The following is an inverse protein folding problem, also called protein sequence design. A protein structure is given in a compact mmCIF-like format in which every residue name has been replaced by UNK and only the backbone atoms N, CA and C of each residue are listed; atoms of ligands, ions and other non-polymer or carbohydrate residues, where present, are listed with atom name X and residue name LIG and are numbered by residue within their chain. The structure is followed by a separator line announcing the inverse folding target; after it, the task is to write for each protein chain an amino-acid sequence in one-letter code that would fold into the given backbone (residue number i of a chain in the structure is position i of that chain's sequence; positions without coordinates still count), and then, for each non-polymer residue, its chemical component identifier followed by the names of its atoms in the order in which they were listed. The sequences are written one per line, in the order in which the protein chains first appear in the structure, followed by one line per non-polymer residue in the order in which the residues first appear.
data_IF_252756172698
#
_entry.id   IF_252756172698
#
_cell.length_a   1.000
_cell.length_b   1.000
_cell.length_c   1.000
_cell.angle_alpha   90.00
_cell.angle_beta   90.00
_cell.angle_gamma   90.00
#
_symmetry.space_group_name_H-M   'P 1'
#
loop_
_entity.id
_entity.type
_entity.pdbx_description
1 polymer ?
#
# COMPACT_ATOMS: atom_id res chain seq x y z
N UNK A 1 2.01 -11.29 -17.36
CA UNK A 1 3.47 -10.62 -17.87
C UNK A 1 4.15 -10.23 -16.98
N UNK A 2 5.31 -10.73 -17.44
CA UNK A 2 6.96 -10.49 -16.46
C UNK A 2 7.48 -9.27 -16.98
N UNK A 3 8.34 -8.61 -16.01
CA UNK A 3 8.43 -6.99 -16.56
C UNK A 3 10.17 -6.95 -15.71
N UNK A 4 11.15 -6.90 -16.55
CA UNK A 4 12.35 -7.16 -15.48
C UNK A 4 12.36 -5.17 -15.25
N UNK A 5 12.97 -5.34 -14.38
CA UNK A 5 13.05 -3.85 -13.62
C UNK A 5 14.31 -3.45 -12.78
N UNK A 6 15.17 -3.02 -13.59
CA UNK A 6 16.29 -2.97 -12.38
C UNK A 6 16.13 -1.83 -10.99
N UNK A 7 16.45 -2.65 -9.82
CA UNK A 7 15.82 -1.58 -8.79
C UNK A 7 16.45 0.03 -8.93
N UNK A 8 17.91 0.05 -9.40
CA UNK A 8 18.59 1.42 -8.60
C UNK A 8 18.35 2.41 -10.30
N UNK A 9 17.74 1.94 -11.53
CA UNK A 9 17.97 2.30 -12.56
C UNK A 9 16.91 1.90 -13.26
N UNK A 10 15.55 2.32 -12.88
CA UNK A 10 14.48 1.43 -13.50
C UNK A 10 14.00 1.82 -14.67
N UNK A 11 13.90 0.86 -15.89
CA UNK A 11 13.30 2.09 -17.37
C UNK A 11 12.02 2.70 -17.03
N UNK A 12 11.99 3.50 -17.67
CA UNK A 12 10.73 4.49 -17.72
C UNK A 12 9.90 3.79 -18.25
N UNK A 13 9.78 3.33 -19.31
CA UNK A 13 8.88 2.86 -19.96
C UNK A 13 7.93 1.06 -19.34
N UNK A 14 8.69 0.75 -18.27
CA UNK A 14 8.70 -0.49 -17.77
C UNK A 14 7.80 0.18 -16.80
N UNK A 15 7.93 1.13 -16.14
CA UNK A 15 7.45 1.89 -15.07
C UNK A 15 6.08 2.41 -15.19
N UNK A 16 6.14 3.03 -16.69
CA UNK A 16 4.59 3.42 -16.72
C UNK A 16 3.75 2.30 -17.45
N UNK A 17 4.25 0.97 -17.74
CA UNK A 17 3.17 0.15 -18.05
C UNK A 17 2.92 -0.75 -16.56
N UNK A 18 3.75 -0.72 -15.91
CA UNK A 18 3.17 -0.66 -14.75
C UNK A 18 1.78 0.31 -13.35
N UNK A 19 2.39 1.46 -13.82
CA UNK A 19 1.55 2.43 -13.53
C UNK A 19 -0.14 2.21 -14.19
N UNK A 20 -0.14 2.27 -15.49
CA UNK A 20 -1.17 2.07 -16.68
C UNK A 20 -2.03 1.09 -16.36
N UNK A 21 -1.45 -0.43 -15.65
CA UNK A 21 -1.54 -1.35 -15.27
C UNK A 21 -2.66 -1.25 -13.53
N UNK A 22 -1.81 -0.30 -12.62
CA UNK A 22 -2.64 -0.24 -11.42
C UNK A 22 -3.97 0.47 -12.00
N UNK A 23 -3.49 1.71 -12.98
CA UNK A 23 -4.62 2.56 -12.83
C UNK A 23 -6.01 2.11 -13.09
N UNK A 24 -5.43 0.83 -14.16
CA UNK A 24 -6.67 0.48 -14.84
C UNK A 24 -7.22 -1.20 -14.17
N UNK A 25 -7.19 -0.80 -12.80
CA UNK A 25 -7.38 -1.86 -11.51
C UNK A 25 -6.75 -3.41 -11.64
N UNK A 26 -5.21 -3.36 -12.56
CA UNK A 26 -4.93 -4.37 -11.98
C UNK A 26 -3.97 -4.83 -10.86
N UNK A 27 -3.19 -6.02 -10.89
CA UNK A 27 -2.77 -6.28 -9.37
C UNK A 27 -1.47 -6.61 -10.66
N UNK A 28 -0.23 -5.96 -9.22
CA UNK A 28 0.93 -6.45 -9.47
C UNK A 28 1.63 -7.25 -8.43
N UNK A 29 2.97 -7.80 -8.91
CA UNK A 29 3.85 -8.41 -7.66
C UNK A 29 4.86 -7.94 -7.22
N UNK A 30 5.42 -7.48 -6.56
CA UNK A 30 7.20 -6.18 -6.90
C UNK A 30 7.68 -7.01 -5.50
N UNK A 31 9.30 -6.77 -5.11
CA UNK A 31 9.87 -7.52 -4.15
C UNK A 31 9.71 -5.89 -3.68
N UNK A 32 10.19 -6.46 -2.27
CA UNK A 32 10.27 -5.58 -1.26
C UNK A 32 11.78 -5.61 -0.22
N UNK A 33 12.05 -4.84 0.47
CA UNK A 33 12.92 -5.24 1.20
C UNK A 33 13.07 -6.77 2.28
N UNK A 34 12.05 -7.03 2.51
CA UNK A 34 11.22 -7.75 3.36
C UNK A 34 10.76 -9.21 2.20
N UNK A 35 9.52 -9.30 1.71
CA UNK A 35 9.51 -10.21 0.87
C UNK A 35 7.90 -9.81 -0.43
N UNK A 36 8.25 -10.40 -1.44
CA UNK A 36 7.29 -10.01 -2.38
C UNK A 36 6.37 -9.86 -1.85
N UNK A 37 5.61 -8.54 -2.33
CA UNK A 37 3.83 -7.86 -2.21
C UNK A 37 2.95 -8.13 -3.12
N UNK A 38 2.25 -8.28 -3.25
CA UNK A 38 0.99 -7.94 -3.65
C UNK A 38 0.46 -6.64 -3.58
N UNK A 39 0.09 -5.97 -4.76
CA UNK A 39 -0.15 -4.50 -4.92
C UNK A 39 -1.07 -4.33 -5.93
N UNK A 40 -2.19 -2.94 -5.28
CA UNK A 40 -2.85 -2.96 -6.41
C UNK A 40 -3.45 -1.23 -5.92
N UNK A 41 -4.18 -0.30 -6.79
CA UNK A 41 -4.42 0.77 -6.03
C UNK A 41 -5.52 0.68 -5.41
N UNK A 42 -5.13 1.88 -4.31
CA UNK A 42 -6.00 1.50 -2.95
C UNK A 42 -7.71 1.71 -3.43
N UNK A 43 -7.43 2.62 -4.48
CA UNK A 43 -8.87 3.35 -4.68
C UNK A 43 -9.57 2.35 -6.49
N UNK A 44 -9.33 1.06 -5.84
CA UNK A 44 -9.78 0.39 -7.11
C UNK A 44 -10.45 -1.11 -6.35
N UNK A 45 -11.93 -0.78 -5.81
CA UNK A 45 -12.39 -1.82 -4.86
C UNK A 45 -12.27 -3.78 -5.56
N UNK A 46 -12.64 -3.53 -7.03
CA UNK A 46 -12.04 -4.80 -7.61
C UNK A 46 -10.79 -5.97 -7.44
N UNK A 47 -10.26 -4.52 -7.45
CA UNK A 47 -8.37 -5.14 -7.18
C UNK A 47 -8.01 -5.10 -6.28
N UNK A 48 -8.63 -4.51 -5.10
CA UNK A 48 -8.26 -4.67 -3.90
C UNK A 48 -9.00 -6.52 -3.70
N UNK A 49 -10.42 -6.60 -3.64
CA UNK A 49 -11.30 -7.98 -4.13
C UNK A 49 -10.32 -9.42 -4.43
N UNK A 50 -10.25 -8.98 -5.65
CA UNK A 50 -9.03 -9.45 -6.69
C UNK A 50 -7.39 -9.98 -5.40
N UNK A 51 -7.11 -9.32 -4.91
CA UNK A 51 -5.79 -9.66 -3.85
C UNK A 51 -6.66 -10.58 -2.68
N UNK A 52 -7.34 -10.58 -1.89
CA UNK A 52 -8.06 -11.52 -1.26
C UNK A 52 -8.58 -12.56 -1.59
N UNK A 53 -8.66 -12.52 -3.09
CA UNK A 53 -9.49 -14.14 -3.25
C UNK A 53 -7.76 -14.65 -3.89
N UNK A 54 -6.84 -13.93 -4.62
CA UNK A 54 -5.26 -14.35 -4.56
C UNK A 54 -4.90 -15.40 -3.23
N UNK A 55 -5.14 -14.28 -2.12
CA UNK A 55 -4.82 -14.89 -1.19
C UNK A 55 -5.78 -15.53 0.47
N UNK A 56 -6.64 -16.00 -1.12
CA UNK A 56 -7.57 -17.29 -0.66
C UNK A 56 -8.26 -16.69 1.14
N UNK A 57 -8.94 -15.00 1.45
CA UNK A 57 -9.16 -14.52 2.77
C UNK A 57 -10.47 -13.79 2.04
N UNK A 58 -11.12 -13.71 2.97
CA UNK A 58 -12.56 -12.74 2.76
C UNK A 58 -12.66 -11.24 2.70
N UNK A 59 -12.68 -10.82 2.35
CA UNK A 59 -12.25 -9.37 1.72
C UNK A 59 -13.08 -8.58 3.37
N UNK A 60 -13.84 -9.00 3.42
CA UNK A 60 -14.45 -7.88 4.60
C UNK A 60 -13.37 -8.14 6.14
N UNK A 61 -12.67 -9.18 6.16
CA UNK A 61 -11.82 -9.49 7.01
C UNK A 61 -9.66 -9.43 6.74
N UNK A 62 -9.71 -8.81 5.31
CA UNK A 62 -8.44 -9.22 4.65
C UNK A 62 -7.87 -7.54 5.50
N UNK A 63 -6.64 -7.85 6.39
CA UNK A 63 -5.78 -7.21 7.15
C UNK A 63 -4.71 -6.85 5.52
N UNK A 64 -5.20 -5.38 5.25
CA UNK A 64 -3.78 -5.14 4.08
C UNK A 64 -3.38 -3.88 4.56
N UNK A 65 -2.62 -3.78 4.33
CA UNK A 65 -1.65 -2.79 4.82
C UNK A 65 -0.97 -2.10 3.01
N UNK A 66 -1.05 -0.51 2.85
CA UNK A 66 -0.77 -0.02 1.82
C UNK A 66 0.48 0.99 2.03
N UNK A 67 1.49 0.81 0.65
CA UNK A 67 2.51 1.74 0.53
C UNK A 67 2.46 3.44 0.56
N UNK A 68 2.84 4.11 1.13
CA UNK A 68 3.14 5.48 1.43
C UNK A 68 4.20 5.70 0.01
N UNK A 69 4.21 7.11 -0.33
CA UNK A 69 5.36 7.75 -0.93
C UNK A 69 6.12 8.52 -0.33
N UNK A 70 5.37 8.69 0.78
CA UNK A 70 6.19 9.28 2.13
C UNK A 70 5.26 9.85 3.40
N UNK A 71 5.67 10.29 4.39
CA UNK A 71 5.21 10.80 5.44
C UNK A 71 3.94 11.86 5.31
N UNK A 72 4.62 12.51 4.22
CA UNK A 72 3.52 13.34 3.80
C UNK A 72 2.20 13.09 3.26
N UNK A 73 2.17 12.18 2.52
CA UNK A 73 1.30 11.40 1.67
C UNK A 73 0.59 10.34 2.85
N UNK A 74 1.25 9.66 4.24
CA UNK A 74 0.69 8.79 5.02
C UNK A 74 -0.55 9.68 5.62
N UNK A 75 0.18 10.94 6.22
CA UNK A 75 -0.59 11.81 6.30
C UNK A 75 -1.86 12.24 6.28
N UNK A 76 -2.52 11.97 4.92
CA UNK A 76 -3.89 12.37 3.97
C UNK A 76 -4.74 10.89 3.84
N UNK A 77 -4.18 9.92 4.66
CA UNK A 77 -4.89 8.53 5.15
C UNK A 77 -4.81 8.05 6.74
N UNK A 78 -4.17 8.75 7.33
CA UNK A 78 -3.82 8.73 9.18
C UNK A 78 -4.68 9.96 9.58
N UNK A 79 -5.64 9.90 10.79
CA UNK A 79 -5.86 10.65 11.85
C UNK A 79 -4.39 11.77 11.94
N UNK A 80 -4.65 12.62 12.73
CA UNK A 80 -3.44 14.29 13.12
C UNK A 80 -2.88 13.24 14.15
N UNK A 81 -1.57 12.91 13.54
CA UNK A 81 0.13 12.18 13.82
C UNK A 81 0.37 13.50 15.19
N UNK A 82 0.77 13.06 16.40
CA UNK A 82 1.24 13.83 17.35
C UNK A 82 2.80 14.11 16.80
N UNK A 83 3.46 15.28 17.31
CA UNK A 83 5.29 15.64 16.97
C UNK A 83 6.05 14.59 17.93
N UNK A 84 5.43 13.86 18.52
CA UNK A 84 6.58 12.71 18.95
C UNK A 84 6.72 11.12 18.32
N UNK A 85 5.12 11.15 17.85
CA UNK A 85 5.15 10.16 17.21
C UNK A 85 5.26 10.26 15.31
N UNK A 86 5.42 11.34 15.28
CA UNK A 86 5.97 11.94 13.73
C UNK A 86 7.41 12.02 13.84
N UNK A 87 7.95 12.12 14.88
CA UNK A 87 9.30 11.94 14.75
C UNK A 87 10.07 10.53 14.85
N UNK A 88 9.71 9.74 15.74
CA UNK A 88 9.39 8.27 16.09
C UNK A 88 8.96 7.40 14.13
N UNK A 89 8.57 7.73 13.31
CA UNK A 89 8.22 7.35 12.47
C UNK A 89 9.32 7.62 11.18
N UNK A 90 9.53 9.16 11.62
CA UNK A 90 10.68 9.81 10.09
C UNK A 90 11.59 8.52 11.33
N UNK A 91 12.39 8.58 11.87
CA UNK A 91 13.39 7.64 12.53
C UNK A 91 13.41 6.15 11.92
N UNK A 92 12.54 5.06 11.79
CA UNK A 92 12.25 4.07 11.67
C UNK A 92 11.87 3.77 9.97
N UNK A 93 11.67 4.84 9.43
CA UNK A 93 10.95 4.86 7.82
C UNK A 93 11.80 5.67 6.91
N UNK A 94 12.57 5.26 5.29
CA UNK A 94 11.78 3.58 5.11
C UNK A 94 12.85 2.72 5.76
N UNK A 95 11.84 1.10 6.17
CA UNK A 95 12.68 0.17 6.40
C UNK A 95 11.23 -1.39 7.02
N UNK A 96 11.63 -2.21 7.26
CA UNK A 96 11.15 -3.23 7.44
C UNK A 96 9.79 -2.90 8.44
N UNK A 97 9.14 -2.28 8.72
CA UNK A 97 8.26 -2.10 9.44
C UNK A 97 7.17 -1.52 9.22
N UNK A 98 5.90 -2.36 9.39
CA UNK A 98 4.35 -1.76 9.11
C UNK A 98 3.84 -1.08 10.34
N UNK A 99 3.68 0.28 10.11
CA UNK A 99 3.12 1.07 11.51
C UNK A 99 1.21 0.95 11.38
N UNK A 100 0.87 0.14 12.54
CA UNK A 100 -0.87 0.47 12.51
C UNK A 100 -1.28 1.81 13.29
N UNK A 101 -2.42 2.45 12.70
CA UNK A 101 -1.95 4.03 12.89
C UNK A 101 -4.20 4.38 12.43
N UNK A 102 -4.61 5.10 13.35
CA UNK A 102 -5.70 5.38 13.33
C UNK A 102 -6.19 6.15 11.92
N UNK A 103 -7.13 5.30 10.73
CA UNK A 103 -7.43 5.88 9.73
C UNK A 103 -8.16 6.90 9.71
N UNK A 104 -8.37 7.88 8.51
CA UNK A 104 -8.36 8.72 8.13
C UNK A 104 -10.10 8.62 6.88
N UNK A 105 -10.72 9.49 6.66
CA UNK A 105 -12.01 9.40 5.94
C UNK A 105 -11.56 8.99 4.73
N UNK A 106 -10.27 9.89 3.72
CA UNK A 106 -9.81 9.23 2.70
C UNK A 106 -9.53 7.82 2.42
N UNK A 107 -9.56 7.05 3.38
CA UNK A 107 -9.23 5.56 3.70
C UNK A 107 -10.71 4.89 2.72
N UNK A 108 -10.58 4.17 1.58
CA UNK A 108 -11.57 3.46 1.03
C UNK A 108 -12.04 2.50 2.15
N UNK A 109 -13.49 2.55 2.35
CA UNK A 109 -13.81 1.60 3.23
C UNK A 109 -14.12 0.29 3.14
N UNK A 110 -13.53 -0.27 2.08
CA UNK A 110 -13.29 -1.79 1.75
C UNK A 110 -11.65 -2.08 2.74
N UNK A 111 -10.89 -1.16 2.95
CA UNK A 111 -9.39 -1.54 3.58
C UNK A 111 -9.78 -0.86 4.95
N UNK A 112 -11.36 -0.55 5.69
CA UNK A 112 -11.20 -0.43 6.83
C UNK A 112 -11.73 -1.44 7.97
N UNK A 113 -10.19 -1.84 8.59
CA UNK A 113 -10.00 -2.75 9.54
C UNK A 113 -11.42 -2.32 10.72
N UNK A 114 -12.06 -3.50 11.49
CA UNK A 114 -12.97 -3.47 12.30
C UNK A 114 -12.67 -2.07 13.70
N UNK A 115 -11.45 -1.88 13.57
CA UNK A 115 -10.83 -1.01 14.63
C UNK A 115 -10.64 0.25 13.99
N UNK A 116 -11.15 0.28 12.98
CA UNK A 116 -10.50 1.52 12.01
C UNK A 116 -9.10 2.15 11.96
N UNK A 117 -8.07 1.65 11.63
CA UNK A 117 -6.96 1.20 11.64
C UNK A 117 -6.47 0.57 10.18
N UNK A 118 -5.22 1.30 9.97
CA UNK A 118 -4.43 1.04 8.90
C UNK A 118 -3.43 0.56 9.40
N UNK A 119 -2.72 -0.50 8.26
CA UNK A 119 -1.16 -0.50 8.47
C UNK A 119 -0.55 0.21 7.07
#
# INVERSE_FOLDING_TARGET
MLLQIHPDNPNPRHIRTVVECLADGGVVIYPTDTIYGLGCDIFQPKAIERIARIKNVDPAKAQLSFVCHDLSDLSKYTKSISTPLYRMLKTYLPGPYTFILPASREVPKILHSKKSTIG
#
